data_IF_179950243603
#
_entry.id   IF_179950243603
#
_cell.length_a   1.000
_cell.length_b   1.000
_cell.length_c   1.000
_cell.angle_alpha   90.00
_cell.angle_beta   90.00
_cell.angle_gamma   90.00
#
_symmetry.space_group_name_H-M   'P 1'
#
loop_
_entity.id
_entity.type
_entity.pdbx_description
1 polymer ?
#
# COMPACT_ATOMS: atom_id res chain seq x y z
N UNK A 1 24.14 26.15 6.43
CA UNK A 1 23.80 26.90 7.40
C UNK A 1 22.84 27.89 6.41
N UNK A 2 21.80 27.61 6.84
CA UNK A 2 20.13 28.31 6.39
C UNK A 2 19.61 28.75 7.79
N UNK A 3 19.46 29.93 7.79
CA UNK A 3 18.76 30.64 8.81
C UNK A 3 17.85 30.17 9.63
N UNK A 4 17.86 29.31 10.45
CA UNK A 4 16.39 28.93 11.50
C UNK A 4 15.77 30.14 11.95
N UNK A 5 15.78 31.30 11.97
CA UNK A 5 15.26 32.63 13.23
C UNK A 5 14.21 33.01 12.33
N UNK A 6 13.60 32.40 11.36
CA UNK A 6 12.44 32.94 10.87
C UNK A 6 11.25 31.96 10.25
N UNK A 7 11.40 30.71 10.89
CA UNK A 7 10.22 29.38 10.81
C UNK A 7 9.32 29.63 11.54
N UNK A 8 8.11 29.38 11.45
CA UNK A 8 6.76 29.15 12.27
C UNK A 8 6.90 28.36 13.37
N UNK A 9 6.49 28.82 14.39
CA UNK A 9 6.72 28.01 15.49
C UNK A 9 6.23 26.12 15.34
N UNK A 10 5.35 25.78 14.58
CA UNK A 10 4.84 24.63 14.15
C UNK A 10 5.99 23.94 13.47
N UNK A 11 6.91 24.75 12.55
CA UNK A 11 7.62 23.99 11.78
C UNK A 11 9.28 23.41 12.81
N UNK A 12 9.10 24.87 13.62
CA UNK A 12 9.86 24.77 15.18
C UNK A 12 10.01 23.65 15.31
N UNK A 13 8.89 23.27 15.86
CA UNK A 13 8.23 22.39 16.88
C UNK A 13 8.23 21.04 16.05
N UNK A 14 7.58 20.65 14.96
CA UNK A 14 7.91 19.50 14.52
C UNK A 14 9.45 18.96 14.22
N UNK A 15 10.20 19.96 13.73
CA UNK A 15 11.91 19.34 13.15
C UNK A 15 12.58 19.22 14.44
N UNK A 16 11.91 19.34 15.72
CA UNK A 16 12.76 19.27 17.00
C UNK A 16 13.43 17.34 17.03
N UNK A 17 13.86 17.18 18.10
CA UNK A 17 14.28 15.87 17.77
C UNK A 17 13.46 14.67 18.70
N UNK A 18 12.75 15.13 19.36
CA UNK A 18 11.58 14.75 19.87
C UNK A 18 9.92 15.76 19.97
N UNK A 19 9.38 15.60 18.70
CA UNK A 19 8.28 16.94 18.44
C UNK A 19 6.76 15.96 19.43
N UNK A 20 6.47 16.86 20.26
CA UNK A 20 5.30 16.55 21.11
C UNK A 20 4.33 16.96 20.36
N UNK A 21 3.59 15.31 19.41
CA UNK A 21 2.80 15.93 18.52
C UNK A 21 1.59 17.02 19.05
N UNK A 22 1.50 17.05 20.17
CA UNK A 22 -0.19 17.81 20.86
C UNK A 22 0.35 19.25 20.23
N UNK A 23 1.21 19.57 20.84
CA UNK A 23 2.09 20.97 20.57
C UNK A 23 1.78 21.72 19.55
N UNK A 24 3.00 20.54 18.11
CA UNK A 24 2.96 20.89 16.85
C UNK A 24 2.01 21.02 15.94
N UNK A 25 0.24 19.86 16.69
CA UNK A 25 -0.87 19.89 15.86
C UNK A 25 -1.38 21.46 16.38
N UNK A 26 -1.64 21.79 17.88
CA UNK A 26 -1.87 23.00 18.06
C UNK A 26 -1.28 24.15 17.40
N UNK A 27 -0.01 24.46 17.46
CA UNK A 27 0.66 25.53 16.73
C UNK A 27 0.21 25.20 15.61
N UNK A 28 0.04 24.39 14.78
CA UNK A 28 -0.11 24.87 13.14
C UNK A 28 -1.50 25.23 12.95
N UNK A 29 -2.69 25.02 13.74
CA UNK A 29 -3.95 24.81 13.74
C UNK A 29 -3.61 26.62 13.78
N UNK A 30 -3.37 26.80 14.83
CA UNK A 30 -3.30 28.39 15.38
C UNK A 30 -2.90 29.73 14.50
N UNK A 31 -1.66 28.79 13.82
CA UNK A 31 -1.30 29.28 12.57
C UNK A 31 -1.64 30.10 11.58
N UNK A 32 -2.51 29.03 10.73
CA UNK A 32 -3.25 28.79 9.85
C UNK A 32 -5.14 29.38 10.04
N UNK A 33 -5.56 29.52 11.29
CA UNK A 33 -6.56 30.49 11.54
C UNK A 33 -6.49 31.85 11.54
N UNK A 34 -4.89 32.36 11.16
CA UNK A 34 -4.82 33.93 11.02
C UNK A 34 -4.20 33.95 9.64
N UNK A 35 -3.32 32.85 9.09
CA UNK A 35 -2.38 32.94 7.67
C UNK A 35 -3.13 32.07 6.47
N UNK A 36 -3.20 32.23 5.29
CA UNK A 36 -3.04 31.41 4.18
C UNK A 36 -2.62 30.11 4.11
N UNK A 37 -3.36 29.28 3.89
CA UNK A 37 -2.99 27.76 3.71
C UNK A 37 -2.33 28.10 2.56
N UNK A 38 -0.47 28.01 2.76
CA UNK A 38 0.51 27.34 1.70
C UNK A 38 1.24 26.49 1.29
N UNK A 39 0.88 26.14 -0.19
CA UNK A 39 1.46 24.39 -0.06
C UNK A 39 3.06 24.81 -0.53
N UNK A 40 3.82 24.61 0.41
CA UNK A 40 4.90 24.20 0.24
C UNK A 40 6.15 23.03 1.29
N UNK A 41 7.60 22.83 1.08
CA UNK A 41 8.26 21.77 1.59
C UNK A 41 7.62 21.53 3.26
N UNK A 42 6.96 22.58 3.73
CA UNK A 42 6.88 21.92 5.29
C UNK A 42 5.67 21.61 5.42
N UNK A 43 4.44 22.10 4.76
CA UNK A 43 3.10 22.41 4.94
C UNK A 43 3.30 20.66 4.07
N UNK A 44 3.89 20.35 3.32
CA UNK A 44 3.89 18.89 2.91
C UNK A 44 4.37 17.56 3.65
N UNK A 45 5.77 18.00 4.33
CA UNK A 45 5.86 17.58 5.40
C UNK A 45 5.33 17.19 6.51
N UNK A 46 4.38 17.97 6.83
CA UNK A 46 3.50 18.41 8.30
C UNK A 46 2.49 16.97 7.53
N UNK A 47 2.11 17.05 6.68
CA UNK A 47 0.85 16.36 6.03
C UNK A 47 1.26 14.32 6.33
N UNK A 48 2.79 14.47 6.12
CA UNK A 48 3.14 13.09 6.06
C UNK A 48 3.52 12.97 7.76
N UNK A 49 4.02 13.55 8.33
CA UNK A 49 4.22 13.92 9.74
C UNK A 49 3.22 13.35 10.56
N UNK A 50 1.73 14.14 9.88
CA UNK A 50 0.84 13.81 10.86
C UNK A 50 0.21 12.55 10.32
N UNK A 51 0.56 12.48 9.69
CA UNK A 51 0.07 10.69 8.68
C UNK A 51 0.40 9.52 9.44
N UNK A 52 2.62 9.93 9.91
CA UNK A 52 3.10 8.93 10.91
C UNK A 52 2.62 8.42 12.24
N UNK A 53 2.28 10.13 12.59
CA UNK A 53 1.79 9.60 14.12
C UNK A 53 0.81 9.53 14.58
N UNK A 54 -0.32 9.41 13.57
CA UNK A 54 -1.58 9.16 13.89
C UNK A 54 -1.53 7.59 13.84
N UNK A 55 -0.67 6.62 13.11
CA UNK A 55 -0.50 5.07 13.34
C UNK A 55 0.38 4.80 14.56
N UNK A 56 1.12 5.71 15.18
CA UNK A 56 1.51 5.30 16.54
C UNK A 56 1.19 5.49 17.66
N UNK A 57 0.25 6.36 17.65
CA UNK A 57 -0.90 6.42 19.11
C UNK A 57 -2.05 5.46 18.99
N UNK A 58 -1.97 4.50 19.70
CA UNK A 58 -2.72 3.17 20.00
C UNK A 58 -4.49 3.92 20.27
N UNK A 59 -4.29 4.92 20.20
CA UNK A 59 -5.84 5.57 19.40
C UNK A 59 -6.10 5.46 17.82
N UNK A 60 -6.95 4.22 17.28
CA UNK A 60 -7.52 4.19 15.96
C UNK A 60 -7.92 5.52 16.17
N UNK A 61 -7.72 5.80 14.63
CA UNK A 61 -8.85 7.45 14.57
C UNK A 61 -9.63 7.22 14.79
N UNK A 62 -10.54 7.16 15.75
CA UNK A 62 -11.72 7.46 15.93
C UNK A 62 -12.38 8.40 14.79
N UNK A 63 -12.49 8.69 13.57
CA UNK A 63 -13.44 9.42 12.95
C UNK A 63 -14.70 8.63 13.18
N UNK A 64 -14.92 9.49 14.30
CA UNK A 64 -16.72 9.85 14.58
C UNK A 64 -17.42 10.53 13.82
N UNK A 65 -17.49 9.78 12.35
CA UNK A 65 -18.51 9.74 11.45
C UNK A 65 -19.74 9.46 12.51
N UNK A 66 -20.72 10.20 12.53
CA UNK A 66 -22.19 9.05 12.64
C UNK A 66 -22.56 8.64 11.52
N UNK A 67 -22.42 7.39 11.82
CA UNK A 67 -22.29 6.45 11.15
C UNK A 67 -23.85 6.42 10.31
N UNK A 68 -24.04 7.01 8.71
CA UNK A 68 -25.14 6.90 7.72
C UNK A 68 -24.85 5.42 7.17
N UNK A 69 -25.63 4.46 6.92
CA UNK A 69 -25.45 2.88 6.51
C UNK A 69 -24.80 3.36 5.35
N UNK A 70 -24.54 4.27 4.40
CA UNK A 70 -23.96 4.32 3.32
C UNK A 70 -22.52 5.02 3.08
N UNK A 71 -21.80 4.83 4.31
CA UNK A 71 -20.23 5.95 4.38
C UNK A 71 -19.01 4.80 4.29
N UNK A 72 -18.60 5.30 3.48
CA UNK A 72 -16.98 4.51 2.68
C UNK A 72 -16.45 4.31 3.60
N UNK A 73 -15.67 3.81 4.35
CA UNK A 73 -14.92 3.78 5.58
C UNK A 73 -13.88 3.18 4.92
N UNK A 74 -11.87 3.61 5.24
CA UNK A 74 -11.17 2.83 5.19
C UNK A 74 -10.40 1.93 6.14
N UNK A 75 -10.37 0.84 5.20
CA UNK A 75 -10.16 -0.60 5.66
C UNK A 75 -8.50 -0.83 5.86
N UNK A 76 -7.86 0.17 5.48
CA UNK A 76 -6.10 0.06 5.15
C UNK A 76 -5.58 -0.68 3.67
N UNK A 77 -4.38 -1.05 3.81
CA UNK A 77 -3.76 -1.13 4.93
C UNK A 77 -3.27 0.14 5.23
N UNK A 78 -2.63 0.19 6.65
CA UNK A 78 -2.54 1.10 7.10
C UNK A 78 -0.85 1.33 7.69
N UNK A 79 -0.35 -0.24 8.21
CA UNK A 79 0.86 -0.31 8.50
C UNK A 79 2.50 0.03 7.26
N UNK A 80 3.39 0.24 7.94
CA UNK A 80 4.05 -0.27 6.79
C UNK A 80 5.33 -1.37 7.54
N UNK A 81 6.11 -2.25 6.37
CA UNK A 81 7.27 -3.01 6.79
C UNK A 81 8.27 -2.16 7.52
N UNK A 82 8.24 -2.70 8.47
CA UNK A 82 9.63 -1.94 9.83
C UNK A 82 10.74 -2.63 9.53
N UNK A 83 10.60 -3.91 9.10
CA UNK A 83 12.11 -4.48 8.16
C UNK A 83 12.50 -3.99 7.60
N UNK A 84 11.76 -2.91 6.16
CA UNK A 84 12.41 -2.14 5.52
C UNK A 84 13.03 -1.01 5.61
N UNK A 85 13.35 -0.80 6.60
CA UNK A 85 13.82 0.41 6.92
C UNK A 85 15.30 0.95 6.61
N UNK A 86 15.67 -0.44 5.51
CA UNK A 86 17.15 -0.10 5.11
C UNK A 86 16.65 0.29 3.65
N UNK A 87 15.64 0.12 3.25
CA UNK A 87 15.43 0.32 2.05
C UNK A 87 15.06 2.09 1.89
N UNK A 88 15.93 2.91 0.39
CA UNK A 88 15.86 3.83 -0.08
C UNK A 88 14.66 5.29 -0.05
N UNK A 89 13.41 4.44 -0.13
CA UNK A 89 11.87 4.66 -0.01
C UNK A 89 11.42 4.18 1.14
N UNK A 90 10.55 5.04 1.39
CA UNK A 90 9.59 4.33 3.23
C UNK A 90 8.11 3.60 2.49
N UNK A 91 8.42 2.31 3.12
CA UNK A 91 7.71 1.31 2.65
C UNK A 91 6.20 1.93 3.00
N UNK A 92 5.45 2.55 2.50
CA UNK A 92 3.97 2.77 3.29
C UNK A 92 3.06 2.32 2.15
N UNK A 93 1.88 1.33 2.72
CA UNK A 93 0.50 1.85 1.62
C UNK A 93 0.07 2.79 1.13
N UNK A 94 0.98 3.63 0.92
CA UNK A 94 0.54 5.38 0.54
C UNK A 94 -0.72 5.19 -0.87
N UNK A 95 -0.36 4.10 -1.51
CA UNK A 95 -1.10 4.20 -3.14
C UNK A 95 -1.62 2.80 -3.21
N UNK A 96 -2.76 2.09 -2.54
CA UNK A 96 -3.05 1.25 -3.00
C UNK A 96 -4.04 1.06 -4.55
N UNK A 97 -3.39 0.05 -5.25
CA UNK A 97 -3.47 -0.02 -6.58
C UNK A 97 -4.71 -1.50 -6.92
N UNK A 98 -4.81 -1.98 -6.80
CA UNK A 98 -5.71 -3.23 -6.38
C UNK A 98 -6.36 -3.81 -4.95
N UNK A 99 -7.24 -4.41 -5.20
CA UNK A 99 -7.86 -5.34 -3.86
C UNK A 99 -8.60 -6.29 -4.77
N UNK A 100 -8.46 -7.54 -3.96
CA UNK A 100 -8.31 -8.56 -4.30
C UNK A 100 -9.31 -9.19 -3.22
N UNK A 101 -10.41 -10.12 -3.23
CA UNK A 101 -11.44 -10.63 -2.08
C UNK A 101 -11.83 -12.00 -2.39
N UNK A 102 -11.11 -12.65 -1.38
CA UNK A 102 -11.41 -14.39 -1.70
C UNK A 102 -12.56 -14.62 -1.78
N UNK A 103 -13.85 -15.54 -2.78
CA UNK A 103 -14.45 -15.83 -3.01
C UNK A 103 -14.78 -16.87 -1.66
N UNK A 104 -14.04 -17.33 -1.01
CA UNK A 104 -14.79 -18.80 -0.25
C UNK A 104 -14.42 -18.06 1.25
N UNK A 105 -13.61 -16.91 1.57
CA UNK A 105 -13.51 -16.34 2.27
C UNK A 105 -13.53 -14.93 2.57
N UNK A 106 -14.84 -14.26 2.91
CA UNK A 106 -14.92 -12.53 2.72
C UNK A 106 -14.58 -11.82 3.49
N UNK A 107 -13.81 -12.94 4.49
CA UNK A 107 -12.70 -12.00 5.89
C UNK A 107 -11.16 -12.12 4.97
N UNK A 108 -11.01 -12.34 4.32
CA UNK A 108 -9.51 -12.25 3.72
C UNK A 108 -9.56 -11.38 2.49
N UNK A 109 -8.94 -10.41 2.18
CA UNK A 109 -8.97 -9.47 1.37
C UNK A 109 -7.29 -9.61 0.99
N UNK A 110 -6.75 -9.14 -0.08
CA UNK A 110 -5.59 -8.31 -0.73
C UNK A 110 -5.38 -7.30 -1.28
N UNK A 111 -4.22 -6.91 -1.07
CA UNK A 111 -3.83 -5.20 -1.48
C UNK A 111 -2.61 -4.90 -2.09
N UNK A 112 -2.93 -4.83 -3.18
CA UNK A 112 -1.32 -4.38 -3.60
C UNK A 112 -0.72 -2.77 -3.69
N UNK A 113 -0.09 -2.66 -3.53
CA UNK A 113 0.51 -0.86 -3.39
C UNK A 113 1.91 -0.74 -4.07
N UNK A 114 1.70 0.76 -4.73
CA UNK A 114 2.53 1.75 -5.42
C UNK A 114 4.43 0.99 -5.32
N UNK A 115 4.18 1.13 -4.23
CA UNK A 115 5.58 1.33 -3.42
C UNK A 115 5.98 -0.16 -2.05
N UNK A 116 5.24 -0.74 -1.90
CA UNK A 116 5.33 -1.55 -0.57
C UNK A 116 4.58 -3.13 -0.75
N UNK A 117 4.75 -3.14 -1.95
CA UNK A 117 4.34 -4.69 -2.21
C UNK A 117 2.93 -5.32 -2.02
N UNK A 118 2.75 -6.31 -1.69
CA UNK A 118 1.44 -6.85 -1.47
C UNK A 118 1.00 -7.36 0.00
N UNK A 119 -0.08 -6.94 0.25
CA UNK A 119 -0.59 -6.76 1.89
C UNK A 119 -1.95 -8.33 1.69
N UNK A 120 -1.83 -8.73 3.19
CA UNK A 120 -3.31 -9.62 3.19
C UNK A 120 -3.40 -9.03 4.84
N UNK A 121 -4.99 -8.77 5.04
CA UNK A 121 -5.89 -9.24 5.69
C UNK A 121 -6.32 -10.17 6.08
N UNK A 122 -7.42 -11.05 7.26
CA UNK A 122 -8.08 -12.21 7.18
C UNK A 122 -9.39 -11.58 8.19
N UNK A 123 -9.25 -10.68 8.61
CA UNK A 123 -10.26 -10.25 9.56
C UNK A 123 -10.66 -8.63 8.78
N UNK A 124 -11.23 -9.00 7.42
CA UNK A 124 -11.76 -7.25 7.20
C UNK A 124 -10.63 -6.05 6.79
N UNK A 125 -9.38 -5.94 7.50
CA UNK A 125 -9.34 -5.00 7.66
C UNK A 125 -8.57 -4.28 8.65
N UNK A 126 -8.98 -4.93 9.50
CA UNK A 126 -8.83 -4.51 11.06
C UNK A 126 -7.14 -5.05 11.62
N UNK A 127 -6.28 -5.99 10.66
CA UNK A 127 -4.75 -5.95 10.45
C UNK A 127 -4.53 -6.36 9.31
N UNK A 128 -3.37 -6.04 8.69
CA UNK A 128 -2.32 -6.10 7.71
C UNK A 128 -1.50 -6.52 7.61
N UNK A 129 -0.75 -7.61 6.99
CA UNK A 129 0.27 -8.38 6.66
C UNK A 129 0.80 -7.84 5.57
N UNK A 130 2.41 -7.89 5.28
CA UNK A 130 3.03 -7.77 4.59
C UNK A 130 3.62 -9.23 3.66
N UNK A 131 3.06 -9.71 2.67
CA UNK A 131 2.96 -11.16 2.19
C UNK A 131 4.50 -11.13 1.32
N UNK A 132 5.02 -9.94 0.56
CA UNK A 132 6.16 -9.82 -0.17
C UNK A 132 7.47 -9.28 0.18
N UNK A 133 7.53 -9.48 1.47
CA UNK A 133 8.70 -8.61 2.29
C UNK A 133 9.99 -9.04 1.55
N UNK A 134 10.13 -10.53 1.14
CA UNK A 134 11.08 -11.33 0.94
C UNK A 134 11.31 -11.37 -0.65
N UNK A 135 10.64 -10.63 -1.41
CA UNK A 135 10.52 -10.31 -2.79
C UNK A 135 11.00 -9.21 -2.97
N UNK A 136 12.30 -8.91 -3.99
CA UNK A 136 12.43 -7.49 -4.38
C UNK A 136 11.82 -6.75 -5.16
N UNK A 137 10.38 -6.38 -4.68
CA UNK A 137 9.50 -5.36 -5.22
C UNK A 137 9.02 -4.10 -5.62
N UNK A 138 8.90 -3.33 -6.14
CA UNK A 138 8.73 -1.87 -6.00
C UNK A 138 7.04 -1.47 -5.99
N UNK A 139 6.30 -2.15 -6.67
CA UNK A 139 5.25 -2.16 -6.77
C UNK A 139 4.13 -3.82 -7.17
N UNK A 140 2.76 -3.38 -6.83
CA UNK A 140 2.16 -4.53 -7.07
C UNK A 140 0.83 -4.04 -7.95
N UNK A 141 0.64 -4.05 -9.03
CA UNK A 141 -0.76 -3.60 -9.50
C UNK A 141 -1.31 -4.38 -9.62
N UNK A 142 -1.40 -5.62 -9.82
CA UNK A 142 -2.64 -6.47 -10.41
C UNK A 142 -2.34 -7.42 -9.02
N UNK A 143 -3.73 -8.45 -8.80
CA UNK A 143 -3.76 -9.11 -7.85
C UNK A 143 -4.96 -10.39 -8.38
N UNK A 144 -4.88 -11.43 -8.40
CA UNK A 144 -5.98 -12.35 -8.89
C UNK A 144 -5.92 -13.48 -8.08
N UNK A 145 -7.11 -13.86 -7.45
CA UNK A 145 -7.03 -15.28 -6.47
C UNK A 145 -8.05 -16.16 -7.40
N UNK A 146 -7.17 -17.78 -7.45
CA UNK A 146 -7.83 -19.19 -8.04
C UNK A 146 -9.27 -18.66 -7.46
N UNK A 147 -10.42 -19.25 -8.26
CA UNK A 147 -11.86 -19.37 -7.95
C UNK A 147 -11.99 -20.55 -7.40
N UNK A 148 -11.02 -21.50 -7.64
CA UNK A 148 -11.15 -22.92 -7.24
C UNK A 148 -10.11 -23.25 -6.10
N UNK A 149 -8.98 -22.29 -5.62
CA UNK A 149 -8.22 -23.11 -4.97
C UNK A 149 -7.91 -21.57 -3.91
N UNK A 150 -8.27 -20.86 -3.15
CA UNK A 150 -8.02 -19.76 -2.50
C UNK A 150 -6.85 -19.50 -2.05
N UNK A 151 -5.84 -20.54 -1.74
CA UNK A 151 -4.45 -20.46 -1.70
C UNK A 151 -3.49 -20.16 -2.75
N UNK A 152 -3.98 -20.26 -4.07
CA UNK A 152 -3.65 -20.45 -5.20
C UNK A 152 -3.65 -18.44 -5.43
N UNK A 153 -2.50 -17.88 -5.09
CA UNK A 153 -2.73 -16.20 -5.29
C UNK A 153 -1.70 -15.47 -6.87
N UNK A 154 -2.24 -15.34 -7.57
CA UNK A 154 -1.19 -14.08 -8.55
C UNK A 154 -1.01 -12.90 -8.07
N UNK A 155 0.43 -12.23 -8.27
CA UNK A 155 0.58 -10.77 -8.41
C UNK A 155 1.47 -10.31 -9.56
N UNK A 156 1.24 -9.20 -9.55
CA UNK A 156 2.21 -8.36 -10.42
C UNK A 156 3.06 -7.86 -10.23
N UNK A 157 4.25 -7.64 -10.14
CA UNK A 157 5.58 -7.02 -9.83
C UNK A 157 6.47 -6.08 -11.07
N UNK A 158 7.41 -5.50 -10.72
CA UNK A 158 8.44 -4.83 -11.71
C UNK A 158 8.96 -6.25 -12.00
N UNK A 159 8.94 -6.29 -13.35
CA UNK A 159 9.94 -7.82 -13.86
C UNK A 159 9.29 -9.28 -13.53
N UNK A 160 7.90 -9.08 -13.84
CA UNK A 160 6.89 -10.29 -14.28
C UNK A 160 5.74 -10.57 -13.39
N UNK A 161 5.22 -11.59 -13.45
CA UNK A 161 4.13 -12.19 -12.59
C UNK A 161 4.72 -13.33 -11.47
N UNK A 162 4.22 -13.24 -10.19
CA UNK A 162 4.49 -13.86 -9.20
C UNK A 162 3.16 -14.94 -8.74
N UNK A 163 3.61 -16.15 -8.87
CA UNK A 163 2.70 -17.11 -8.05
C UNK A 163 3.05 -17.33 -6.77
N UNK A 164 1.70 -17.51 -5.96
CA UNK A 164 1.80 -18.45 -4.80
C UNK A 164 0.85 -19.62 -4.77
N UNK A 165 1.13 -20.64 -3.93
CA UNK A 165 0.74 -21.93 -3.65
C UNK A 165 0.38 -22.02 -2.57
N UNK A 166 0.55 -21.40 -1.28
CA UNK A 166 0.19 -21.30 0.22
C UNK A 166 -0.19 -19.83 0.51
N UNK A 167 -0.82 -19.13 0.43
CA UNK A 167 -1.71 -17.70 0.50
C UNK A 167 -0.45 -16.99 0.54
N UNK A 168 0.46 -16.93 -0.02
CA UNK A 168 1.16 -15.84 -0.23
C UNK A 168 2.37 -15.85 0.60
N UNK A 169 3.04 -16.73 1.47
CA UNK A 169 4.08 -17.33 2.43
C UNK A 169 5.19 -17.57 1.46
N UNK A 170 5.22 -18.02 0.26
CA UNK A 170 6.27 -18.45 -0.76
C UNK A 170 5.86 -18.23 -1.87
N UNK A 171 6.98 -17.43 -3.15
CA UNK A 171 6.37 -17.21 -4.27
C UNK A 171 7.51 -17.67 -5.34
N UNK A 172 6.70 -17.93 -6.51
CA UNK A 172 7.39 -18.44 -7.34
C UNK A 172 7.44 -17.43 -8.72
N UNK A 173 8.43 -16.54 -9.42
CA UNK A 173 7.68 -16.33 -10.99
C UNK A 173 7.52 -17.28 -11.85
N UNK A 174 6.75 -16.57 -12.71
CA UNK A 174 5.72 -17.22 -13.71
C UNK A 174 5.80 -16.59 -15.18
N UNK A 175 6.04 -17.39 -16.30
CA UNK A 175 6.28 -16.92 -17.21
C UNK A 175 7.55 -17.22 -17.89
N UNK A 176 7.65 -17.65 -19.26
CA UNK A 176 8.80 -17.35 -20.09
C UNK A 176 9.85 -16.37 -19.71
N UNK A 177 10.65 -16.88 -20.55
CA UNK A 177 12.01 -15.69 -20.79
C UNK A 177 11.93 -14.13 -21.46
N UNK A 178 10.74 -14.41 -22.16
CA UNK A 178 10.20 -13.26 -23.03
C UNK A 178 9.08 -12.56 -22.04
N UNK A 179 8.88 -13.42 -21.31
CA UNK A 179 7.88 -12.42 -20.07
C UNK A 179 8.32 -11.83 -18.49
N UNK A 180 9.41 -12.19 -18.55
CA UNK A 180 10.27 -12.50 -17.41
C UNK A 180 11.32 -11.27 -17.41
N UNK A 181 11.32 -10.59 -18.40
CA UNK A 181 12.48 -9.39 -18.94
C UNK A 181 12.10 -8.48 -18.60
N UNK A 182 12.88 -7.71 -17.57
CA UNK A 182 12.64 -6.80 -16.55
C UNK A 182 11.32 -5.08 -16.76
N UNK A 183 10.91 -5.27 -18.43
CA UNK A 183 10.72 -3.93 -18.91
C UNK A 183 9.02 -3.82 -18.60
N UNK A 184 8.49 -5.19 -18.33
CA UNK A 184 6.98 -4.96 -18.84
C UNK A 184 6.49 -5.01 -17.32
N UNK A 185 5.42 -3.79 -17.35
CA UNK A 185 5.02 -3.32 -16.35
C UNK A 185 3.30 -3.87 -16.15
N UNK A 186 3.21 -5.24 -16.12
CA UNK A 186 2.55 -5.64 -16.06
C UNK A 186 1.15 -4.88 -14.91
N UNK A 187 -0.03 -4.43 -15.53
CA UNK A 187 -1.26 -3.83 -15.62
C UNK A 187 -2.53 -4.07 -14.51
N UNK A 188 -2.53 -5.75 -15.14
CA UNK A 188 -3.63 -6.36 -14.86
C UNK A 188 -3.62 -7.82 -14.82
N UNK A 189 -4.21 -8.95 -14.62
CA UNK A 189 -4.09 -10.19 -14.43
C UNK A 189 -5.69 -10.71 -14.12
N UNK A 190 -6.06 -11.78 -14.88
CA UNK A 190 -7.05 -11.98 -14.85
C UNK A 190 -7.09 -14.05 -15.01
N UNK A 191 -7.65 -14.47 -14.23
CA UNK A 191 -8.22 -15.70 -14.91
C UNK A 191 -9.39 -16.28 -15.81
N UNK A 192 -9.27 -17.43 -16.45
CA UNK A 192 -11.09 -17.53 -17.07
C UNK A 192 -11.67 -18.22 -16.36
N UNK A 193 -12.62 -17.60 -16.49
CA UNK A 193 -13.93 -17.53 -15.31
C UNK A 193 -14.09 -19.04 -15.11
N UNK A 194 -13.75 -20.11 -16.02
CA UNK A 194 -14.00 -21.84 -15.79
C UNK A 194 -13.11 -22.34 -16.03
N UNK A 195 -11.93 -21.41 -15.88
CA UNK A 195 -10.74 -22.57 -16.67
C UNK A 195 -9.48 -22.21 -15.81
N UNK A 196 -9.05 -22.63 -15.13
CA UNK A 196 -7.79 -21.51 -13.64
C UNK A 196 -6.60 -21.82 -14.52
N UNK A 197 -6.75 -22.80 -15.45
CA UNK A 197 -5.06 -22.93 -15.96
C UNK A 197 -5.09 -22.05 -17.36
N UNK A 198 -6.34 -20.75 -17.37
CA UNK A 198 -6.16 -20.40 -18.70
C UNK A 198 -5.53 -18.61 -18.01
N UNK A 199 -4.64 -17.89 -18.23
CA UNK A 199 -4.10 -16.74 -17.00
C UNK A 199 -4.30 -15.72 -18.85
N UNK A 200 -4.74 -14.23 -18.36
CA UNK A 200 -4.57 -13.25 -19.46
C UNK A 200 -4.05 -12.33 -18.34
N UNK A 201 -2.96 -11.72 -18.95
CA UNK A 201 -2.23 -10.34 -18.53
C UNK A 201 -2.20 -9.99 -19.75
N UNK A 202 -2.84 -8.34 -18.98
CA UNK A 202 -2.57 -6.68 -19.61
C UNK A 202 -1.39 -6.50 -19.02
N UNK A 203 -0.37 -5.89 -19.97
CA UNK A 203 0.96 -5.08 -20.05
C UNK A 203 1.05 -3.81 -20.98
N UNK A 204 2.31 -2.88 -20.22
CA UNK A 204 2.54 -2.21 -21.29
C UNK A 204 3.12 -2.31 -23.07
N UNK A 205 3.24 -4.18 -23.23
CA UNK A 205 3.80 -4.46 -24.38
C UNK A 205 2.26 -5.05 -25.13
N UNK A 206 1.18 -5.13 -24.65
CA UNK A 206 0.29 -5.46 -25.01
C UNK A 206 -0.77 -7.11 -24.26
N UNK A 207 -1.50 -7.82 -24.46
CA UNK A 207 -2.57 -8.85 -24.20
C UNK A 207 -1.78 -9.95 -23.97
N UNK A 208 -0.82 -10.81 -22.97
CA UNK A 208 -0.86 -12.32 -23.07
C UNK A 208 -1.49 -13.14 -22.57
N UNK A 209 -1.33 -14.36 -22.79
CA UNK A 209 -2.35 -15.35 -22.40
C UNK A 209 -1.52 -16.75 -22.08
N UNK A 210 -1.92 -17.31 -20.99
CA UNK A 210 -1.00 -18.59 -21.03
C UNK A 210 -2.32 -19.52 -21.10
N UNK A 211 -1.74 -20.93 -21.18
CA UNK A 211 -2.76 -21.86 -21.00
C UNK A 211 -2.39 -22.60 -19.98
N UNK A 212 -1.78 -22.99 -19.59
CA UNK A 212 -1.66 -23.72 -18.16
C UNK A 212 -0.59 -23.19 -16.93
N UNK A 213 -1.53 -21.98 -16.62
CA UNK A 213 -1.28 -21.69 -15.56
C UNK A 213 0.10 -21.15 -15.03
#
# INVERSE_FOLDING_TARGET
>A
NTNSTNLPVWVQLMYADNPDEGEVINAYSDYYKKNELVKNKHTQYYKRWLRSISRFSNAKPTIKTSKSSNQWECVGPWDFDKDAESRSYAPGAAHVYTVEQSVSNPNVLYAGSATAGAWKTIDKGGNWNLITKDLSLNGVYAIEIDFTNPEIIYISGNGGIYKSYDSGNNWNIIGDANFTSLSHATKDIKLHPSNNLILFVASDEGLFKSVDG
#
